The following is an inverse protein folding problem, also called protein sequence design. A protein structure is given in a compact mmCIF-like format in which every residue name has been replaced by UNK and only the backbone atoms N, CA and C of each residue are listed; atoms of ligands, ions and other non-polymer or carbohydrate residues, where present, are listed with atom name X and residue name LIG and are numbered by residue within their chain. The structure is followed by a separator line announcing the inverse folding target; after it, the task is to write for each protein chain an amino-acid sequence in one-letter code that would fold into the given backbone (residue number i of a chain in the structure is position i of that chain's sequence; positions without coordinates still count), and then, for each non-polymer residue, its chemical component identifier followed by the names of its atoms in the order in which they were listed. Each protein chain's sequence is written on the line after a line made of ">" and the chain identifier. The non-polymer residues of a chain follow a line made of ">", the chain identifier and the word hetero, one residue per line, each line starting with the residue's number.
data_IF_520757769077
#
_entry.id   IF_520757769077
#
_cell.length_a   1.000
_cell.length_b   1.000
_cell.length_c   1.000
_cell.angle_alpha   90.00
_cell.angle_beta   90.00
_cell.angle_gamma   90.00
#
_symmetry.space_group_name_H-M   'P 1'
#
loop_
_entity.id
_entity.type
_entity.pdbx_description
1 polymer ?
#
# COMPACT_ATOMS: atom_id res chain seq x y z
N UNK A 1 1.85 -28.93 14.15
CA UNK A 1 2.40 -27.89 15.14
C UNK A 1 3.53 -27.08 14.94
N UNK A 2 4.72 -27.97 14.30
CA UNK A 2 5.95 -27.07 14.14
C UNK A 2 5.87 -26.48 12.90
N UNK A 3 5.08 -26.87 11.89
CA UNK A 3 4.84 -25.83 10.51
C UNK A 3 4.37 -24.43 11.16
N UNK A 4 3.22 -24.97 11.95
CA UNK A 4 2.65 -23.40 12.68
C UNK A 4 3.41 -22.74 12.92
N UNK A 5 4.18 -23.21 13.97
CA UNK A 5 5.57 -22.34 14.50
C UNK A 5 6.74 -21.83 13.32
N UNK A 6 7.04 -22.18 12.35
CA UNK A 6 7.82 -21.77 11.67
C UNK A 6 7.08 -20.39 10.83
N UNK A 7 5.61 -21.06 10.34
CA UNK A 7 4.98 -19.90 9.81
C UNK A 7 4.86 -18.43 10.20
N UNK A 8 4.17 -18.92 11.82
CA UNK A 8 4.22 -17.63 12.87
C UNK A 8 5.81 -16.72 12.56
N UNK A 9 6.84 -17.46 12.69
CA UNK A 9 8.23 -16.33 13.14
C UNK A 9 8.37 -16.24 11.31
N UNK A 10 8.00 -16.69 10.34
CA UNK A 10 8.60 -16.38 8.92
C UNK A 10 7.78 -15.31 8.60
N UNK A 11 6.20 -15.08 9.16
CA UNK A 11 5.31 -14.51 9.01
C UNK A 11 5.54 -13.06 9.48
N UNK A 12 6.34 -12.89 11.07
CA UNK A 12 6.45 -12.08 11.75
C UNK A 12 8.16 -11.14 11.12
N UNK A 13 8.97 -12.40 11.05
CA UNK A 13 10.13 -11.92 10.18
C UNK A 13 9.88 -11.21 8.56
N UNK A 14 9.12 -11.41 7.90
CA UNK A 14 8.03 -10.72 6.83
C UNK A 14 7.73 -9.19 7.14
N UNK A 15 6.48 -9.21 8.29
CA UNK A 15 5.92 -8.09 8.31
C UNK A 15 7.14 -6.80 9.15
N UNK A 16 8.60 -7.34 10.05
CA UNK A 16 9.65 -6.47 10.65
C UNK A 16 10.39 -6.12 8.99
N UNK A 17 10.71 -6.82 7.84
CA UNK A 17 11.28 -6.64 7.34
C UNK A 17 10.75 -5.53 6.25
N UNK A 18 9.36 -5.65 5.89
CA UNK A 18 8.51 -4.81 5.07
C UNK A 18 8.64 -3.25 5.89
N UNK A 19 8.52 -3.08 7.00
CA UNK A 19 8.89 -1.94 7.71
C UNK A 19 10.15 -1.23 7.69
N UNK A 20 11.20 -2.33 7.24
CA UNK A 20 12.87 -1.37 7.00
C UNK A 20 13.00 -0.32 6.06
N UNK A 21 12.40 -0.59 4.50
CA UNK A 21 12.42 0.48 4.04
C UNK A 21 11.74 1.49 4.32
N UNK A 22 10.83 1.63 4.88
CA UNK A 22 9.80 3.01 5.39
C UNK A 22 10.85 3.48 6.69
N UNK A 23 11.02 3.13 7.12
CA UNK A 23 12.04 3.39 8.76
C UNK A 23 13.39 4.44 7.95
N UNK A 24 13.72 4.42 6.63
CA UNK A 24 14.90 4.77 6.09
C UNK A 24 14.54 6.56 6.12
N UNK A 25 13.35 6.89 5.57
CA UNK A 25 12.59 7.97 5.39
C UNK A 25 12.57 8.62 6.19
N UNK A 26 12.25 8.23 8.02
CA UNK A 26 12.29 8.55 9.14
C UNK A 26 13.42 9.44 9.28
N UNK A 27 14.76 8.86 8.88
CA UNK A 27 15.89 9.29 9.50
C UNK A 27 16.25 10.69 9.04
N UNK A 28 17.30 11.57 9.25
CA UNK A 28 17.71 12.95 8.80
C UNK A 28 18.88 12.77 7.47
N UNK A 29 19.10 11.56 6.83
CA UNK A 29 19.91 11.07 6.14
C UNK A 29 20.04 11.81 5.09
N UNK A 30 21.02 12.34 4.28
CA UNK A 30 21.53 12.94 2.72
C UNK A 30 20.50 12.10 1.81
N UNK A 31 20.29 10.68 1.78
CA UNK A 31 19.59 9.86 1.15
C UNK A 31 18.44 10.13 1.37
N UNK A 32 17.60 9.95 3.10
CA UNK A 32 15.94 10.07 2.97
C UNK A 32 15.81 11.12 2.34
N UNK A 33 16.33 12.78 2.80
CA UNK A 33 16.16 13.66 2.11
C UNK A 33 15.87 13.68 0.70
N UNK A 34 17.08 13.02 -0.41
CA UNK A 34 16.68 12.89 -1.65
C UNK A 34 15.53 12.15 -2.28
N UNK A 35 15.42 10.61 -1.52
CA UNK A 35 13.96 9.86 -1.12
C UNK A 35 12.90 10.64 -1.80
N UNK A 36 12.81 11.89 -0.14
CA UNK A 36 11.53 12.44 -0.35
C UNK A 36 11.28 13.31 -1.01
N UNK A 37 12.16 13.93 -1.95
CA UNK A 37 11.84 15.04 -3.26
C UNK A 37 11.01 13.97 -4.47
N UNK A 38 11.55 12.49 -4.48
CA UNK A 38 10.64 12.16 -5.41
C UNK A 38 10.03 10.98 -4.92
N UNK A 39 9.66 10.44 -3.60
CA UNK A 39 8.35 10.14 -2.94
C UNK A 39 7.36 9.88 -3.78
N UNK A 40 6.82 10.70 -3.80
CA UNK A 40 5.36 11.19 -4.77
C UNK A 40 5.37 9.83 -5.71
N UNK A 41 6.31 10.16 -6.84
CA UNK A 41 6.99 9.46 -7.94
C UNK A 41 6.46 8.36 -7.81
N UNK A 42 7.85 7.65 -6.92
CA UNK A 42 8.10 6.78 -6.32
C UNK A 42 6.51 5.81 -5.73
N UNK A 43 6.21 6.68 -4.74
CA UNK A 43 4.69 5.96 -4.06
C UNK A 43 3.77 5.53 -5.35
N UNK A 44 3.20 6.46 -6.48
CA UNK A 44 2.72 6.17 -7.54
C UNK A 44 3.47 5.04 -8.49
N UNK A 45 4.32 4.91 -8.71
CA UNK A 45 5.10 3.81 -9.37
C UNK A 45 5.03 2.39 -8.49
N UNK A 46 5.02 2.52 -7.51
CA UNK A 46 5.07 0.94 -6.38
C UNK A 46 3.27 0.50 -7.11
N UNK A 47 2.51 1.49 -6.43
CA UNK A 47 1.23 1.29 -6.06
C UNK A 47 0.40 0.91 -7.61
N UNK A 48 1.25 1.28 -8.91
CA UNK A 48 0.79 1.12 -10.35
C UNK A 48 1.01 -0.43 -10.22
N UNK A 49 2.70 -0.38 -10.15
CA UNK A 49 3.33 -2.03 -10.39
C UNK A 49 2.60 -3.20 -9.17
N UNK A 50 2.12 -2.95 -8.45
CA UNK A 50 1.38 -3.53 -7.24
C UNK A 50 0.05 -3.67 -8.04
N UNK A 51 -1.13 -2.71 -8.20
CA UNK A 51 -1.73 -3.55 -8.92
C UNK A 51 -1.59 -4.22 -10.29
N UNK A 52 -0.95 -4.10 -11.51
CA UNK A 52 -0.56 -3.97 -12.71
C UNK A 52 0.40 -5.15 -13.09
N UNK A 53 0.97 -5.40 -12.38
CA UNK A 53 2.57 -6.15 -12.54
C UNK A 53 2.18 -7.51 -11.19
N UNK A 54 1.58 -7.24 -10.91
CA UNK A 54 1.67 -8.43 -9.31
C UNK A 54 -0.10 -8.75 -9.31
N UNK A 55 -0.72 -7.99 -8.23
CA UNK A 55 -2.34 -8.38 -8.41
C UNK A 55 -2.55 -8.72 -9.12
N UNK A 56 -3.52 -7.66 -10.27
CA UNK A 56 -4.02 -8.29 -11.50
C UNK A 56 -3.52 -9.57 -12.28
N UNK A 57 -2.52 -9.55 -12.43
CA UNK A 57 -1.86 -10.50 -12.85
C UNK A 57 -1.91 -11.87 -12.68
N UNK A 58 -1.31 -12.28 -11.10
CA UNK A 58 -1.73 -13.44 -10.60
C UNK A 58 -3.57 -13.93 -10.31
N UNK A 59 -4.68 -12.76 -9.98
CA UNK A 59 -5.96 -13.29 -10.57
C UNK A 59 -6.89 -13.62 -11.61
N UNK A 60 -5.47 -12.88 -12.79
CA UNK A 60 -6.04 -13.51 -13.72
C UNK A 60 -5.18 -15.20 -14.35
N UNK A 61 -3.95 -15.97 -13.76
CA UNK A 61 -3.29 -16.43 -13.75
C UNK A 61 -4.27 -17.65 -13.33
N UNK A 62 -4.48 -17.37 -12.26
CA UNK A 62 -5.38 -18.69 -11.70
C UNK A 62 -6.63 -19.02 -12.32
N UNK A 63 -6.81 -18.01 -12.78
CA UNK A 63 -8.21 -18.30 -14.26
C UNK A 63 -9.79 -18.79 -13.13
N UNK A 64 -9.77 -18.41 -11.85
CA UNK A 64 -10.60 -18.33 -11.32
C UNK A 64 -11.78 -17.54 -11.96
N UNK A 65 -11.91 -16.47 -12.33
CA UNK A 65 -12.63 -15.01 -12.64
C UNK A 65 -11.97 -14.68 -14.19
N UNK A 66 -13.28 -14.95 -14.61
CA UNK A 66 -12.96 -14.19 -16.18
C UNK A 66 -12.45 -12.63 -16.51
N UNK A 67 -12.10 -11.88 -17.21
CA UNK A 67 -11.13 -11.14 -17.53
C UNK A 67 -12.10 -9.77 -16.84
N UNK A 68 -13.34 -10.05 -17.70
CA UNK A 68 -14.47 -8.94 -17.58
C UNK A 68 -15.25 -8.76 -15.94
N UNK A 69 -14.92 -9.63 -15.12
CA UNK A 69 -15.03 -9.98 -13.73
C UNK A 69 -14.21 -8.91 -13.19
N UNK A 70 -12.74 -9.64 -13.14
CA UNK A 70 -11.65 -9.08 -12.38
C UNK A 70 -11.84 -7.10 -12.80
N UNK A 71 -11.89 -6.85 -14.24
CA UNK A 71 -12.07 -5.61 -14.13
C UNK A 71 -13.74 -5.03 -13.76
N UNK A 72 -14.25 -5.25 -14.17
CA UNK A 72 -15.33 -5.07 -12.76
C UNK A 72 -15.00 -4.69 -11.03
N UNK A 73 -14.39 -5.73 -10.50
CA UNK A 73 -14.17 -6.07 -9.11
C UNK A 73 -12.95 -4.47 -9.03
N UNK A 74 -11.91 -4.56 -10.40
CA UNK A 74 -11.11 -3.11 -10.02
C UNK A 74 -11.50 -2.13 -9.95
N UNK A 75 -12.64 -2.21 -10.81
CA UNK A 75 -13.31 -0.44 -10.82
C UNK A 75 -14.26 -0.38 -9.63
N UNK A 76 -15.08 -1.04 -9.49
CA UNK A 76 -15.86 -1.36 -8.23
C UNK A 76 -14.74 -0.96 -6.86
N UNK A 77 -13.36 -1.37 -7.05
CA UNK A 77 -12.48 -1.03 -6.05
C UNK A 77 -12.34 0.49 -6.18
N UNK A 78 -11.78 0.92 -7.30
CA UNK A 78 -11.29 2.18 -7.38
C UNK A 78 -12.53 3.15 -7.16
N UNK A 79 -14.30 2.93 -7.43
CA UNK A 79 -15.23 3.72 -7.09
C UNK A 79 -15.58 3.39 -5.68
N UNK A 80 -15.54 2.65 -5.27
CA UNK A 80 -14.91 2.47 -3.12
C UNK A 80 -14.62 3.44 -2.89
N UNK A 81 -13.00 3.53 -2.71
CA UNK A 81 -11.96 4.18 -2.86
C UNK A 81 -12.30 5.59 -3.11
N UNK A 82 -12.79 6.48 -4.10
CA UNK A 82 -13.35 7.67 -4.34
C UNK A 82 -14.77 8.22 -3.12
N UNK A 83 -15.40 6.95 -2.97
CA UNK A 83 -16.64 7.11 -1.97
C UNK A 83 -16.12 6.95 -0.68
N UNK A 84 -15.28 6.34 -0.09
CA UNK A 84 -14.54 6.24 1.49
C UNK A 84 -14.42 7.63 1.26
N UNK A 85 -13.30 7.98 0.37
CA UNK A 85 -12.60 9.34 0.29
C UNK A 85 -13.51 10.64 0.10
N UNK A 86 -14.55 10.72 -0.82
CA UNK A 86 -15.68 11.79 -0.25
C UNK A 86 -16.03 11.85 0.80
N UNK A 87 -16.69 10.55 1.46
CA UNK A 87 -17.74 10.46 2.80
C UNK A 87 -16.62 10.82 3.73
N UNK A 88 -15.03 10.24 3.74
CA UNK A 88 -14.43 10.75 4.91
C UNK A 88 -14.30 12.47 5.15
N UNK A 89 -14.36 12.95 4.02
CA UNK A 89 -14.36 14.46 3.48
C UNK A 89 -15.59 15.13 4.45
N UNK A 90 -17.05 14.80 4.05
CA UNK A 90 -17.46 15.11 4.23
C UNK A 90 -18.03 14.99 6.19
N UNK A 91 -17.51 14.04 6.85
CA UNK A 91 -17.58 14.24 7.77
C UNK A 91 -16.83 15.15 9.24
N UNK A 92 -16.02 15.69 7.84
CA UNK A 92 -14.79 16.55 8.62
C UNK A 92 -14.69 17.98 7.98
N UNK A 93 -16.15 19.02 7.42
CA UNK A 93 -16.17 19.53 6.94
C UNK A 93 -15.93 21.35 7.77
N UNK A 94 -15.71 20.75 9.18
CA UNK A 94 -15.52 22.30 9.90
C UNK A 94 -14.22 22.47 9.96
N UNK A 95 -13.20 22.39 8.90
CA UNK A 95 -11.61 22.86 9.52
C UNK A 95 -11.19 23.52 8.31
N UNK A 96 -10.65 24.51 8.18
CA UNK A 96 -10.04 25.36 7.48
C UNK A 96 -8.41 24.98 7.28
N UNK A 97 -7.99 24.17 6.35
CA UNK A 97 -6.24 24.10 6.01
C UNK A 97 -6.50 22.91 5.14
N UNK A 98 -5.23 23.49 4.10
CA UNK A 98 -4.32 22.05 3.11
C UNK A 98 -4.05 21.16 3.65
N UNK A 99 -3.62 21.66 4.99
CA UNK A 99 -2.53 20.40 6.35
C UNK A 99 -3.81 18.87 6.22
N UNK A 100 -4.82 19.50 5.84
CA UNK A 100 -6.09 18.51 7.05
C UNK A 100 -6.38 17.45 5.53
N UNK A 101 -6.10 17.72 4.14
CA UNK A 101 -6.58 17.01 2.84
C UNK A 101 -5.25 16.30 3.04
N UNK A 102 -4.18 16.49 3.50
CA UNK A 102 -2.84 15.35 3.38
C UNK A 102 -2.96 14.27 4.35
N UNK A 103 -3.64 14.59 5.74
CA UNK A 103 -3.83 14.05 6.58
C UNK A 103 -4.98 12.24 6.26
N UNK A 104 -5.81 13.31 5.34
CA UNK A 104 -7.05 12.52 5.03
C UNK A 104 -6.50 11.45 3.79
N UNK A 105 -5.76 11.89 2.80
CA UNK A 105 -5.22 10.68 2.50
C UNK A 105 -4.19 9.49 2.76
N UNK A 106 -3.55 10.19 4.03
CA UNK A 106 -2.61 9.45 4.92
C UNK A 106 -3.47 8.28 5.48
N UNK A 107 -4.44 8.93 6.04
CA UNK A 107 -5.50 7.73 6.65
C UNK A 107 -6.26 6.79 6.23
N UNK A 108 -6.91 7.50 4.85
CA UNK A 108 -7.37 6.07 3.59
C UNK A 108 -6.09 5.23 3.24
N UNK A 109 -5.20 5.63 2.65
CA UNK A 109 -4.00 4.79 2.19
C UNK A 109 -3.75 3.67 3.79
N UNK A 110 -3.17 4.35 5.12
CA UNK A 110 -3.49 3.26 5.71
C UNK A 110 -4.32 2.44 5.93
N UNK A 111 -5.95 2.58 5.43
CA UNK A 111 -7.04 1.41 5.80
C UNK A 111 -6.62 0.83 4.59
N UNK A 112 -6.01 1.11 3.43
CA UNK A 112 -6.15 0.67 2.12
C UNK A 112 -5.01 -0.86 2.39
N UNK A 113 -3.23 -0.50 2.76
CA UNK A 113 -2.86 -0.76 3.17
C UNK A 113 -2.93 -2.00 4.23
N UNK A 114 -3.36 -1.54 5.44
CA UNK A 114 -4.06 -2.53 6.35
C UNK A 114 -4.86 -3.83 5.66
N UNK A 115 -5.39 -3.41 5.11
CA UNK A 115 -6.52 -4.54 4.26
C UNK A 115 -5.68 -4.95 3.08
N UNK A 116 -4.46 -4.59 2.40
CA UNK A 116 -3.48 -5.08 1.40
C UNK A 116 -2.95 -6.54 2.62
N UNK A 117 -2.12 -6.09 3.78
CA UNK A 117 -1.02 -6.90 4.28
C UNK A 117 -2.55 -7.68 5.17
N UNK A 118 -3.60 -7.71 5.11
CA UNK A 118 -4.17 -8.87 5.59
C UNK A 118 -4.69 -9.98 4.71
N UNK A 119 -4.43 -9.54 3.27
CA UNK A 119 -4.76 -10.38 2.18
C UNK A 119 -3.49 -11.59 2.13
N UNK A 120 -1.90 -10.61 1.99
CA UNK A 120 -0.95 -10.95 2.08
C UNK A 120 -0.84 -11.89 3.52
N UNK A 121 -1.28 -11.70 4.47
CA UNK A 121 -1.54 -12.33 5.63
C UNK A 121 -2.35 -14.09 5.25
N UNK A 122 -3.60 -13.62 4.37
CA UNK A 122 -4.06 -14.92 4.15
C UNK A 122 -3.49 -15.43 3.04
N UNK A 123 -2.91 -15.57 2.22
CA UNK A 123 -1.85 -15.38 1.21
C UNK A 123 -1.32 -16.66 1.45
N UNK A 124 -0.01 -15.70 2.57
CA UNK A 124 1.04 -17.00 3.57
C UNK A 124 0.28 -18.12 4.18
N UNK A 125 -0.51 -17.30 4.87
CA UNK A 125 -1.18 -18.87 5.88
C UNK A 125 -2.19 -19.98 4.84
N UNK A 126 -2.54 -19.34 3.86
CA UNK A 126 -3.35 -20.69 3.04
C UNK A 126 -1.86 -21.63 2.24
N UNK A 127 -0.89 -20.69 1.79
CA UNK A 127 0.50 -21.36 1.54
C UNK A 127 0.95 -22.40 1.98
N UNK A 128 1.01 -21.70 3.40
CA UNK A 128 1.86 -22.94 4.89
C UNK A 128 0.70 -24.38 4.83
N UNK A 129 -0.25 -23.92 4.49
CA UNK A 129 -1.38 -25.83 4.79
C UNK A 129 -1.14 -26.19 3.88
N UNK A 130 -0.95 -25.65 2.87
CA UNK A 130 -1.24 -26.49 1.43
C UNK A 130 0.82 -27.12 1.51
N UNK A 131 1.55 -26.56 2.06
CA UNK A 131 2.93 -27.06 2.11
C UNK A 131 3.98 -26.12 2.78
N UNK A 132 5.33 -26.47 3.70
CA UNK A 132 6.01 -25.78 3.83
C UNK A 132 6.76 -24.95 2.95
N UNK A 133 6.98 -25.34 1.75
CA UNK A 133 8.19 -24.56 0.30
C UNK A 133 6.93 -23.60 -0.03
N UNK A 134 5.72 -24.16 -0.32
CA UNK A 134 4.78 -22.97 -1.25
C UNK A 134 4.60 -21.97 0.05
N UNK A 135 4.53 -22.02 1.44
CA UNK A 135 4.19 -21.15 2.51
C UNK A 135 5.56 -20.40 2.77
N UNK A 136 7.09 -20.68 2.65
CA UNK A 136 8.48 -19.83 2.38
C UNK A 136 8.40 -19.03 1.04
N UNK A 137 7.72 -19.78 -0.08
CA UNK A 137 7.92 -18.71 -1.20
C UNK A 137 7.30 -17.66 -1.50
N UNK A 138 5.75 -17.79 -0.64
CA UNK A 138 4.43 -17.03 -1.07
C UNK A 138 5.34 -15.89 0.47
N UNK A 139 5.75 -16.24 1.48
CA UNK A 139 6.46 -14.79 2.59
C UNK A 139 7.45 -13.95 2.00
N UNK A 140 8.76 -15.26 1.14
CA UNK A 140 9.25 -14.27 0.43
C UNK A 140 8.84 -13.53 -0.59
N UNK A 141 7.69 -13.96 -1.47
CA UNK A 141 7.29 -13.13 -2.73
C UNK A 141 6.72 -11.57 -1.67
N UNK A 142 5.87 -12.31 -0.64
CA UNK A 142 5.50 -10.66 0.10
C UNK A 142 6.43 -9.97 0.21
N UNK A 143 7.20 -10.06 1.15
CA UNK A 143 8.52 -9.52 1.95
C UNK A 143 8.90 -8.58 0.45
N UNK A 144 9.25 -8.95 -0.62
CA UNK A 144 9.81 -8.34 -2.05
C UNK A 144 8.96 -7.46 -2.53
N UNK A 145 7.39 -7.25 -2.24
CA UNK A 145 6.56 -6.16 -3.01
C UNK A 145 6.13 -5.17 -1.46
N UNK A 146 6.41 -5.81 -0.65
CA UNK A 146 5.63 -4.84 0.84
C UNK A 146 7.04 -4.01 1.24
N UNK A 147 8.51 -4.54 0.77
CA UNK A 147 9.31 -3.52 0.68
C UNK A 147 9.03 -1.96 0.41
N UNK A 148 9.39 -2.41 -1.50
CA UNK A 148 9.00 -0.93 -1.53
C UNK A 148 7.69 -0.62 -1.64
N UNK A 149 6.61 -1.31 -1.29
CA UNK A 149 5.25 -0.30 -0.99
C UNK A 149 5.43 0.28 0.39
N UNK A 150 5.77 -0.17 1.73
CA UNK A 150 6.15 0.38 2.82
C UNK A 150 6.93 2.20 2.41
N UNK A 151 7.82 1.84 1.62
CA UNK A 151 8.49 3.00 0.96
C UNK A 151 7.58 4.35 0.94
N UNK A 152 7.06 3.86 -0.27
CA UNK A 152 5.61 4.39 -0.62
C UNK A 152 4.63 4.86 0.24
N UNK A 153 4.04 4.55 1.52
CA UNK A 153 3.44 4.26 2.37
C UNK A 153 4.02 5.79 3.46
N UNK A 154 5.23 5.02 3.60
CA UNK A 154 5.94 6.08 4.75
C UNK A 154 6.23 7.70 4.00
N UNK A 155 6.32 7.46 2.81
CA UNK A 155 6.26 8.74 2.01
C UNK A 155 5.36 9.58 1.86
N UNK A 156 3.92 9.36 1.89
CA UNK A 156 2.94 9.80 1.64
C UNK A 156 2.23 10.06 3.19
N UNK A 157 2.56 9.11 4.53
CA UNK A 157 2.29 9.66 5.68
C UNK A 157 3.43 11.12 6.20
N UNK A 158 4.37 10.88 5.58
CA UNK A 158 5.48 12.04 6.13
C UNK A 158 5.16 13.31 5.09
N UNK A 159 4.84 13.38 4.25
CA UNK A 159 4.04 14.46 3.75
C UNK A 159 2.89 15.07 4.14
N UNK A 160 2.11 14.38 4.65
CA UNK A 160 1.03 14.48 5.62
C UNK A 160 1.22 15.11 7.21
N UNK A 161 2.46 15.68 7.19
CA UNK A 161 2.57 16.09 8.48
C UNK A 161 2.39 15.46 9.72
N UNK A 162 2.29 14.58 9.77
CA UNK A 162 1.85 13.40 10.51
C UNK A 162 3.41 13.49 11.67
N UNK A 163 2.96 13.39 13.14
CA UNK A 163 4.40 13.16 13.69
C UNK A 163 5.08 11.51 13.71
N UNK A 164 6.64 11.45 13.83
CA UNK A 164 7.58 10.43 13.66
C UNK A 164 6.98 9.35 14.19
N UNK A 165 6.47 10.06 15.63
CA UNK A 165 5.91 8.78 15.93
C UNK A 165 4.45 8.27 15.54
N UNK A 166 3.15 8.99 15.20
CA UNK A 166 2.04 8.70 14.97
C UNK A 166 2.41 7.92 13.41
N UNK A 167 3.51 7.98 12.60
CA UNK A 167 3.86 7.05 11.60
C UNK A 167 4.30 5.88 11.93
N UNK A 168 5.20 5.65 12.95
CA UNK A 168 5.97 4.59 13.53
C UNK A 168 4.53 3.80 14.19
N UNK A 169 4.01 4.59 14.60
CA UNK A 169 2.81 3.75 15.59
C UNK A 169 1.60 2.74 14.35
N UNK A 170 1.44 3.32 13.32
CA UNK A 170 0.56 3.14 12.84
C UNK A 170 0.96 2.12 11.44
N UNK A 171 1.92 2.53 11.51
CA UNK A 171 2.39 1.33 10.61
C UNK A 171 3.21 0.37 10.69
N UNK A 172 3.64 -0.02 12.27
CA UNK A 172 4.21 -0.92 12.95
C UNK A 172 2.55 -1.87 13.15
N UNK A 173 1.07 -0.95 13.60
CA UNK A 173 0.15 -1.71 13.99
C UNK A 173 -0.61 -2.06 12.45
N UNK A 174 -0.41 -1.77 11.46
CA UNK A 174 -0.53 -2.11 10.18
C UNK A 174 -0.14 -3.40 10.09
N UNK A 175 1.21 -3.14 9.77
CA UNK A 175 2.23 -4.91 9.56
C UNK A 175 1.95 -5.74 10.53
N UNK A 176 1.55 -5.24 11.81
CA UNK A 176 1.17 -6.77 12.89
C UNK A 176 0.03 -7.37 12.42
N UNK A 177 -1.20 -6.77 11.72
CA UNK A 177 -2.04 -7.37 11.01
C UNK A 177 -1.71 -8.60 9.86
N UNK A 178 -0.52 -8.87 9.48
CA UNK A 178 -0.17 -9.81 8.68
C UNK A 178 -0.07 -11.36 9.81
N UNK A 179 0.59 -11.27 10.91
CA UNK A 179 0.38 -12.07 11.47
C UNK A 179 -1.26 -12.68 11.88
N UNK A 180 -1.92 -12.29 12.23
CA UNK A 180 -3.27 -12.84 12.65
C UNK A 180 -4.22 -13.46 11.36
N UNK A 181 -3.82 -12.50 10.65
CA UNK A 181 -4.54 -13.14 9.47
C UNK A 181 -4.13 -14.74 9.26
N UNK A 182 -2.86 -14.38 9.00
CA UNK A 182 -2.27 -15.75 8.65
C UNK A 182 -2.07 -16.92 9.47
N UNK A 183 -2.61 -16.89 10.25
CA UNK A 183 -2.81 -17.92 11.22
C UNK A 183 -4.65 -18.36 10.64
N UNK A 184 -5.48 -17.22 11.28
CA UNK A 184 -6.56 -17.77 10.68
C UNK A 184 -6.57 -18.61 9.46
N UNK A 185 -6.16 -18.26 8.20
CA UNK A 185 -6.08 -18.47 7.08
C UNK A 185 -5.37 -20.17 6.94
N UNK A 186 -4.20 -20.21 8.07
CA UNK A 186 -3.74 -21.68 7.71
C UNK A 186 -5.12 -22.66 8.52
N UNK A 187 -5.60 -22.21 8.96
CA UNK A 187 -7.01 -23.08 9.69
C UNK A 187 -7.82 -23.08 8.49
N UNK A 188 -8.11 -22.10 8.00
CA UNK A 188 -9.68 -21.98 7.23
C UNK A 188 -9.12 -21.59 5.56
N UNK A 189 -7.70 -21.63 5.22
CA UNK A 189 -7.31 -21.54 4.03
C UNK A 189 -8.67 -21.78 2.94
N UNK A 190 -9.11 -22.99 3.06
CA UNK A 190 -9.84 -24.07 2.09
C UNK A 190 -11.30 -22.98 1.67
N UNK A 191 -11.79 -22.58 2.72
CA UNK A 191 -12.89 -21.64 2.92
C UNK A 191 -12.63 -20.31 2.17
N UNK A 192 -11.83 -19.85 2.17
CA UNK A 192 -11.36 -18.25 1.74
C UNK A 192 -10.82 -18.42 0.54
N UNK A 193 -10.32 -19.36 -0.04
CA UNK A 193 -9.52 -19.23 -1.63
C UNK A 193 -11.13 -19.03 -2.37
N UNK A 194 -12.52 -19.33 -2.76
CA UNK A 194 -12.85 -19.18 -3.43
C UNK A 194 -12.96 -17.73 -3.45
N UNK A 195 -12.60 -16.68 -2.39
CA UNK A 195 -13.41 -15.16 -2.28
C UNK A 195 -12.19 -14.01 -2.44
N UNK A 196 -10.77 -14.75 -2.24
CA UNK A 196 -9.48 -14.32 -2.21
C UNK A 196 -9.33 -13.81 -3.43
N UNK A 197 -9.63 -14.18 -4.74
CA UNK A 197 -9.42 -13.23 -6.04
C UNK A 197 -9.92 -12.29 -6.52
N UNK A 198 -11.40 -12.19 -5.84
CA UNK A 198 -12.43 -11.18 -5.91
C UNK A 198 -11.49 -10.11 -4.96
N UNK A 199 -11.63 -10.24 -3.56
CA UNK A 199 -10.88 -9.62 -2.91
C UNK A 199 -9.79 -8.72 -3.14
N UNK A 200 -8.30 -9.42 -3.49
CA UNK A 200 -7.30 -9.41 -4.39
C UNK A 200 -7.74 -8.12 -5.84
N UNK A 201 -8.59 -8.54 -6.68
CA UNK A 201 -9.04 -7.39 -7.66
C UNK A 201 -9.37 -5.98 -7.63
N UNK A 202 -10.39 -6.13 -6.32
CA UNK A 202 -10.89 -4.88 -5.67
C UNK A 202 -9.68 -4.24 -4.92
N UNK A 203 -8.53 -4.54 -4.37
CA UNK A 203 -7.51 -4.24 -3.51
C UNK A 203 -6.55 -3.41 -5.05
N UNK A 204 -6.57 -3.88 -5.95
CA UNK A 204 -5.80 -3.69 -7.10
C UNK A 204 -6.69 -2.17 -7.58
N UNK A 205 -8.18 -2.06 -7.17
CA UNK A 205 -9.01 -0.72 -7.62
C UNK A 205 -8.66 0.32 -6.72
N UNK A 206 -8.43 -0.43 -5.53
CA UNK A 206 -8.12 0.76 -4.39
C UNK A 206 -6.34 1.59 -4.58
N UNK A 207 -5.42 0.60 -5.01
CA UNK A 207 -3.94 1.31 -5.51
C UNK A 207 -3.90 2.07 -6.54
N UNK A 208 -4.29 1.86 -7.39
CA UNK A 208 -4.83 2.46 -9.07
C UNK A 208 -5.62 3.65 -8.34
N UNK A 209 -6.50 3.74 -7.74
CA UNK A 209 -7.24 4.94 -7.06
C UNK A 209 -5.76 5.66 -6.35
N UNK A 210 -5.43 5.09 -5.47
CA UNK A 210 -4.44 6.33 -4.78
C UNK A 210 -3.24 6.36 -5.67
N UNK A 211 -3.01 5.75 -6.18
CA UNK A 211 -1.41 6.06 -7.57
C UNK A 211 -2.07 7.35 -8.09
N UNK A 212 -3.10 7.29 -8.67
CA UNK A 212 -3.94 8.35 -9.44
C UNK A 212 -3.79 9.46 -9.00
N UNK A 213 -4.24 9.46 -7.44
CA UNK A 213 -4.18 10.76 -6.46
C UNK A 213 -2.79 11.37 -6.58
N UNK A 214 -1.87 10.55 -6.17
CA UNK A 214 -0.66 11.32 -6.05
C UNK A 214 -0.40 11.41 -7.76
N UNK A 215 -0.41 10.78 -8.71
CA UNK A 215 -0.02 11.79 -10.01
C UNK A 215 -0.95 12.79 -10.18
N UNK A 216 -2.14 12.90 -9.92
CA UNK A 216 -2.57 14.32 -10.37
C UNK A 216 -2.18 15.64 -8.98
N UNK A 217 -1.77 14.80 -7.90
CA UNK A 217 -0.50 15.85 -7.04
C UNK A 217 0.67 16.45 -7.64
N UNK A 218 0.84 15.67 -8.31
CA UNK A 218 2.28 16.08 -9.27
C UNK A 218 2.45 16.92 -10.78
N UNK A 219 0.97 16.99 -11.19
CA UNK A 219 0.87 17.56 -12.10
C UNK A 219 0.00 18.78 -11.98
N UNK A 220 -0.55 18.70 -10.51
CA UNK A 220 -1.18 20.22 -10.42
C UNK A 220 0.52 21.46 -9.48
N UNK A 221 1.13 20.21 -8.94
CA UNK A 221 2.52 21.22 -8.60
C UNK A 221 3.08 21.65 -9.77
N UNK A 222 3.60 20.88 -11.07
CA UNK A 222 3.74 21.03 -12.56
C UNK A 222 3.25 22.39 -12.92
N UNK A 223 1.99 22.73 -12.98
CA UNK A 223 1.32 23.39 -13.43
C UNK A 223 1.16 24.81 -12.77
N UNK A 224 1.08 24.60 -11.36
CA UNK A 224 1.23 26.12 -10.11
C UNK A 224 2.53 26.75 -10.46
N UNK A 225 3.87 25.29 -10.62
CA UNK A 225 5.15 26.48 -11.33
C UNK A 225 5.42 26.78 -12.49
N UNK A 226 4.35 26.26 -13.51
CA UNK A 226 4.31 26.86 -14.56
C UNK A 226 4.03 28.06 -14.67
N UNK A 227 2.73 28.12 -14.39
CA UNK A 227 1.86 29.20 -14.07
C UNK A 227 2.26 30.93 -13.19
N UNK A 228 3.39 30.30 -12.56
CA UNK A 228 4.51 31.15 -11.68
C UNK A 228 5.50 31.72 -12.46
N UNK A 229 5.66 31.76 -13.46
CA UNK A 229 6.93 31.76 -14.46
C UNK A 229 8.14 31.32 -13.79
N UNK A 230 9.11 31.14 -14.55
CA UNK A 230 10.17 30.56 -14.03
C UNK A 230 11.20 31.91 -14.08
N UNK A 231 11.73 31.96 -12.72
CA UNK A 231 12.09 33.40 -12.45
C UNK A 231 13.31 33.35 -13.51
N UNK A 232 13.49 34.65 -14.46
CA UNK A 232 14.33 35.31 -15.17
C UNK A 232 15.74 34.79 -14.36
N UNK A 233 16.90 34.11 -15.22
CA UNK A 233 18.04 33.85 -14.32
C UNK A 233 18.75 34.93 -14.32
N UNK A 234 18.89 35.91 -13.49
CA UNK A 234 19.61 37.05 -13.19
C UNK A 234 21.02 36.66 -14.16
N UNK A 235 20.86 37.21 -14.93
CA UNK A 235 22.96 37.19 -15.56
C UNK A 235 23.46 37.72 -14.03
N UNK A 236 23.94 36.95 -13.77
CA UNK A 236 25.49 37.22 -12.99
C UNK A 236 26.12 37.64 -14.03
N UNK A 237 26.58 39.20 -13.54
CA UNK A 237 27.82 40.20 -14.50
C UNK A 237 28.92 40.11 -13.23
#
# INVERSE_FOLDING_TARGET
>A
MIELIIMILITAVTAVLSLSGGFLLLTDSKAAKIFQKYSTIFAAAVLLYAAFGDIIPEVLEDGELPVWQVALLVAIGIFSCFIIGTLAGHFHRHGEHKDFQNKKQAYAMLIVDSLHTAMDGIVIGASFASGLGTGILSAVATAAHEIPQEIGDFSIMVRSKMSRKSIIKLQVLSALILVPFSIIAYFVGDALSPVLPSLLALIAGFFIYIALGEIWSIITIIRKRAKKGVPKIKEIK
#
